data_IF_641717593738
#
_entry.id   IF_641717593738
#
_cell.length_a   1.000
_cell.length_b   1.000
_cell.length_c   1.000
_cell.angle_alpha   90.00
_cell.angle_beta   90.00
_cell.angle_gamma   90.00
#
_symmetry.space_group_name_H-M   'P 1'
#
loop_
_entity.id
_entity.type
_entity.pdbx_description
1 polymer ?
#
# COMPACT_ATOMS: atom_id res chain seq x y z
N UNK A 1 13.50 -18.84 9.00
CA UNK A 1 12.95 -17.84 7.78
C UNK A 1 13.21 -18.52 6.73
N UNK A 2 14.48 -18.92 6.36
CA UNK A 2 15.30 -18.43 5.01
C UNK A 2 14.81 -20.32 4.74
N UNK A 3 15.09 -21.28 5.45
CA UNK A 3 14.87 -22.87 5.27
C UNK A 3 13.34 -23.02 5.40
N UNK A 4 12.08 -22.15 5.58
CA UNK A 4 10.97 -22.43 5.80
C UNK A 4 10.29 -21.91 4.21
N UNK A 5 11.21 -20.82 3.75
CA UNK A 5 11.14 -20.05 2.43
C UNK A 5 11.50 -21.27 1.02
N UNK A 6 12.45 -21.60 1.39
CA UNK A 6 13.14 -22.43 0.18
C UNK A 6 12.75 -23.32 -0.35
N UNK A 7 12.57 -23.04 -1.28
CA UNK A 7 11.84 -24.11 -2.24
C UNK A 7 10.67 -24.15 -2.70
N UNK A 8 9.70 -23.05 -1.73
CA UNK A 8 8.07 -22.85 -1.53
C UNK A 8 7.83 -21.65 -2.60
N UNK A 9 6.74 -21.76 -3.05
CA UNK A 9 6.24 -20.66 -3.43
C UNK A 9 5.55 -19.86 -2.23
N UNK A 10 5.88 -18.23 -1.97
CA UNK A 10 5.63 -17.41 -1.26
C UNK A 10 5.29 -15.97 -1.56
N UNK A 11 4.28 -15.54 -0.57
CA UNK A 11 3.66 -14.00 -0.87
C UNK A 11 4.13 -13.52 0.38
N UNK A 12 5.49 -12.58 0.78
CA UNK A 12 5.65 -12.31 1.41
C UNK A 12 5.51 -10.25 1.64
N UNK A 13 4.85 -10.13 2.77
CA UNK A 13 4.48 -8.34 2.88
C UNK A 13 5.36 -7.82 3.81
N UNK A 14 6.18 -6.65 3.71
CA UNK A 14 7.28 -6.32 4.35
C UNK A 14 6.74 -4.43 4.60
N UNK A 15 5.90 -4.43 6.12
CA UNK A 15 5.03 -3.22 5.90
C UNK A 15 6.17 -2.18 6.77
N UNK A 16 5.78 -0.91 6.17
CA UNK A 16 6.53 0.77 7.04
C UNK A 16 8.30 0.06 7.29
N UNK A 17 8.93 0.07 6.06
CA UNK A 17 10.43 -0.40 5.51
C UNK A 17 10.89 0.53 5.95
N UNK A 18 11.49 1.15 6.67
CA UNK A 18 12.30 2.29 7.14
C UNK A 18 13.91 2.58 6.53
N UNK A 19 14.79 1.64 6.98
CA UNK A 19 16.23 1.15 5.81
C UNK A 19 16.05 -0.25 4.61
N UNK A 20 16.79 -0.04 4.15
CA UNK A 20 17.32 -0.40 3.00
C UNK A 20 18.02 -1.69 4.03
N UNK A 21 18.91 -1.69 4.78
CA UNK A 21 19.73 -3.14 5.27
C UNK A 21 18.42 -4.12 5.62
N UNK A 22 17.38 -3.92 6.18
CA UNK A 22 16.29 -4.59 6.67
C UNK A 22 16.06 -5.66 5.18
N UNK A 23 16.16 -5.60 4.12
CA UNK A 23 15.79 -6.53 3.19
C UNK A 23 17.04 -7.72 3.20
N UNK A 24 18.30 -7.21 3.39
CA UNK A 24 19.22 -8.40 3.64
C UNK A 24 19.26 -8.97 4.48
N UNK A 25 18.76 -8.83 5.97
CA UNK A 25 18.49 -9.29 7.28
C UNK A 25 17.60 -9.97 7.29
N UNK A 26 16.05 -9.95 6.67
CA UNK A 26 15.19 -10.17 6.56
C UNK A 26 14.54 -11.21 5.56
N UNK A 27 15.13 -11.03 4.09
CA UNK A 27 14.81 -11.71 3.46
C UNK A 27 16.39 -11.80 2.65
N UNK A 28 16.55 -12.93 2.34
CA UNK A 28 17.93 -13.24 1.45
C UNK A 28 17.69 -13.79 -0.06
N UNK A 29 18.51 -12.95 -0.36
CA UNK A 29 18.54 -12.46 -1.52
C UNK A 29 18.10 -14.08 -2.70
N UNK A 30 19.20 -14.61 -2.72
CA UNK A 30 19.50 -16.05 -3.17
C UNK A 30 17.77 -16.81 -3.03
N UNK A 31 17.21 -16.89 -1.71
CA UNK A 31 16.13 -17.39 -1.57
C UNK A 31 14.81 -16.75 -2.77
N UNK A 32 14.56 -15.48 -2.98
CA UNK A 32 14.21 -14.69 -4.07
C UNK A 32 14.36 -15.05 -5.11
N UNK A 33 15.76 -15.07 -5.48
CA UNK A 33 16.34 -15.27 -6.54
C UNK A 33 16.42 -17.20 -7.27
N UNK A 34 15.94 -17.78 -6.52
CA UNK A 34 15.52 -19.78 -6.33
C UNK A 34 14.04 -19.60 -6.46
N UNK A 35 12.97 -18.70 -6.24
CA UNK A 35 11.91 -19.08 -6.50
C UNK A 35 10.70 -17.84 -7.03
N UNK A 36 10.88 -17.61 -8.51
CA UNK A 36 10.48 -16.82 -9.46
C UNK A 36 9.03 -16.77 -9.02
N UNK A 37 8.41 -17.34 -8.82
CA UNK A 37 7.16 -17.54 -8.75
C UNK A 37 6.43 -17.01 -7.09
N UNK A 38 7.50 -16.36 -6.51
CA UNK A 38 7.22 -15.64 -5.51
C UNK A 38 6.66 -14.47 -5.82
N UNK A 39 6.33 -13.57 -4.84
CA UNK A 39 6.05 -12.18 -4.66
C UNK A 39 6.18 -11.77 -3.28
N UNK A 40 7.27 -10.34 -3.33
CA UNK A 40 7.74 -9.51 -2.02
C UNK A 40 7.00 -8.17 -2.42
N UNK A 41 6.39 -8.11 -1.06
CA UNK A 41 5.54 -6.80 -1.40
C UNK A 41 5.80 -5.80 -0.48
N UNK A 42 6.26 -4.48 -0.70
CA UNK A 42 6.76 -3.62 0.76
C UNK A 42 6.43 -2.67 0.40
N UNK A 43 5.61 -1.85 1.38
CA UNK A 43 5.14 -0.67 1.68
C UNK A 43 6.40 0.32 2.57
N UNK A 44 6.42 1.60 2.10
CA UNK A 44 7.45 2.38 2.50
C UNK A 44 6.72 3.76 2.51
N UNK A 45 6.92 4.85 3.13
CA UNK A 45 6.28 6.43 2.81
C UNK A 45 6.98 7.23 2.33
N UNK A 46 8.22 6.54 1.64
CA UNK A 46 9.49 7.38 0.71
C UNK A 46 10.39 6.09 0.03
N UNK A 47 10.05 6.51 -1.14
CA UNK A 47 10.78 5.52 -1.53
C UNK A 47 11.69 6.50 -2.45
N UNK A 48 12.60 6.78 -2.19
CA UNK A 48 13.52 6.21 -2.95
C UNK A 48 14.35 5.25 -3.76
N UNK A 49 14.49 5.48 -5.26
CA UNK A 49 14.27 4.14 -6.00
C UNK A 49 15.38 3.89 -5.47
N UNK A 50 14.77 2.59 -5.38
CA UNK A 50 16.12 1.37 -4.78
C UNK A 50 17.22 0.74 -5.99
N UNK A 51 17.87 1.38 -6.69
CA UNK A 51 18.67 0.85 -7.66
C UNK A 51 19.55 -0.65 -7.50
N UNK A 52 19.20 -0.95 -5.76
CA UNK A 52 20.85 -1.44 -5.50
C UNK A 52 20.47 -2.72 -5.33
N UNK A 53 18.89 -3.33 -5.89
CA UNK A 53 19.01 -5.10 -5.54
C UNK A 53 18.86 -6.05 -7.23
N UNK A 54 19.76 -6.89 -7.00
CA UNK A 54 19.81 -7.41 -8.75
C UNK A 54 17.98 -8.31 -8.46
N UNK A 55 16.75 -7.82 -8.31
CA UNK A 55 16.16 -8.13 -8.35
C UNK A 55 15.21 -7.12 -9.17
N UNK A 56 13.81 -7.81 -10.21
CA UNK A 56 12.93 -7.08 -11.04
C UNK A 56 11.79 -6.12 -9.55
N UNK A 57 11.90 -4.65 -9.76
CA UNK A 57 11.10 -4.22 -8.87
C UNK A 57 10.34 -3.19 -9.61
N UNK A 58 8.87 -3.37 -9.14
CA UNK A 58 7.50 -2.61 -9.95
C UNK A 58 6.89 -1.47 -8.60
N UNK A 59 8.02 -0.64 -9.03
CA UNK A 59 7.16 0.40 -8.31
C UNK A 59 6.16 1.08 -8.27
N UNK A 60 5.11 0.95 -7.21
CA UNK A 60 3.45 1.26 -7.28
C UNK A 60 3.69 2.47 -6.18
N UNK A 61 3.26 3.16 -6.79
CA UNK A 61 3.16 5.07 -5.89
C UNK A 61 1.57 5.03 -5.58
N UNK A 62 1.03 4.80 -4.72
CA UNK A 62 -0.08 5.40 -3.89
C UNK A 62 -0.70 6.87 -3.79
N UNK A 63 -1.58 7.09 -4.85
CA UNK A 63 -1.88 8.15 -5.39
C UNK A 63 -2.84 9.19 -4.48
N UNK A 64 -3.38 10.21 -4.08
CA UNK A 64 -4.17 10.94 -3.44
C UNK A 64 -5.52 10.48 -4.31
N UNK A 65 -6.79 10.42 -3.36
CA UNK A 65 -7.80 10.00 -4.14
C UNK A 65 -8.44 11.75 -4.79
N UNK A 66 -8.52 11.30 -5.65
CA UNK A 66 -9.91 12.39 -6.77
C UNK A 66 -10.70 12.58 -5.60
N UNK A 67 -11.76 13.78 -5.89
CA UNK A 67 -12.51 14.23 -4.88
C UNK A 67 -14.08 13.79 -4.86
N UNK A 68 -14.28 12.86 -6.13
CA UNK A 68 -15.37 12.19 -6.17
C UNK A 68 -15.25 10.72 -5.29
N UNK A 69 -13.91 10.39 -5.56
CA UNK A 69 -13.94 9.07 -4.53
C UNK A 69 -13.57 9.36 -3.38
N UNK A 70 -13.16 10.81 -3.00
CA UNK A 70 -12.93 10.95 -1.11
C UNK A 70 -14.07 11.28 -1.21
N UNK A 71 -15.33 11.74 -1.40
CA UNK A 71 -16.70 11.96 -0.89
C UNK A 71 -16.90 10.76 -0.89
N UNK A 72 -16.88 9.63 -1.89
CA UNK A 72 -17.75 8.48 -1.20
C UNK A 72 -17.06 7.96 -0.22
N UNK A 73 -15.80 7.43 -0.38
CA UNK A 73 -15.29 7.33 1.03
C UNK A 73 -15.69 7.81 2.38
N UNK A 74 -15.78 8.94 2.39
CA UNK A 74 -16.55 10.07 3.56
C UNK A 74 -17.58 9.20 4.16
N UNK A 75 -18.32 9.49 2.82
CA UNK A 75 -19.98 9.19 3.04
C UNK A 75 -19.77 7.62 3.31
N UNK A 76 -19.79 7.01 3.33
CA UNK A 76 -19.84 5.23 3.48
C UNK A 76 -19.42 5.41 4.69
N UNK A 77 -17.88 5.60 5.42
CA UNK A 77 -17.89 5.65 6.66
C UNK A 77 -18.19 6.65 7.24
N UNK A 78 -19.24 7.69 7.32
CA UNK A 78 -20.19 8.49 7.85
C UNK A 78 -20.99 8.15 8.07
N UNK A 79 -22.14 7.06 7.19
CA UNK A 79 -23.27 6.02 7.30
C UNK A 79 -23.28 4.84 7.87
N UNK A 80 -22.01 4.37 7.76
CA UNK A 80 -21.83 3.03 8.37
C UNK A 80 -22.45 2.07 7.36
N UNK A 81 -22.03 2.28 6.36
CA UNK A 81 -22.67 1.08 4.79
C UNK A 81 -24.38 1.51 4.64
N UNK A 82 -24.95 1.32 5.59
CA UNK A 82 -26.48 0.81 5.30
C UNK A 82 -27.70 2.04 5.10
N UNK A 83 -26.81 3.29 5.28
CA UNK A 83 -28.28 4.73 5.09
C UNK A 83 -27.77 5.50 3.91
N UNK A 84 -28.81 5.81 2.92
CA UNK A 84 -27.96 6.85 1.99
C UNK A 84 -28.16 8.60 2.85
N UNK A 85 -27.22 8.70 2.93
CA UNK A 85 -27.21 10.24 3.35
C UNK A 85 -28.13 11.40 3.00
N UNK A 86 -28.87 11.78 3.59
CA UNK A 86 -29.74 12.72 3.37
C UNK A 86 -29.23 13.78 2.17
N UNK A 87 -29.41 14.76 0.74
CA UNK A 87 -29.08 15.53 -0.24
C UNK A 87 -28.02 16.72 0.51
N UNK A 88 -28.42 17.37 2.36
CA UNK A 88 -28.64 18.35 2.84
C UNK A 88 -27.07 17.51 3.41
N UNK A 89 -26.96 16.56 4.12
CA UNK A 89 -25.36 16.30 4.53
C UNK A 89 -24.72 15.81 3.79
N UNK A 90 -24.96 15.25 2.46
CA UNK A 90 -23.76 15.48 1.08
C UNK A 90 -23.10 16.95 0.73
N UNK A 91 -24.41 17.53 0.79
CA UNK A 91 -23.69 19.15 0.27
C UNK A 91 -22.50 19.58 1.57
N UNK A 92 -22.99 19.54 2.67
CA UNK A 92 -22.08 19.49 4.07
C UNK A 92 -20.51 18.91 4.09
N UNK A 93 -20.84 17.58 3.22
CA UNK A 93 -19.19 16.89 3.37
C UNK A 93 -18.78 17.05 2.19
N UNK A 94 -18.89 17.54 1.36
CA UNK A 94 -17.96 18.48 -0.14
C UNK A 94 -16.79 18.87 0.53
N UNK A 95 -17.27 20.44 1.16
CA UNK A 95 -16.31 21.39 1.84
C UNK A 95 -15.56 20.56 2.85
N UNK A 96 -15.81 19.51 3.62
CA UNK A 96 -15.04 18.61 4.49
C UNK A 96 -14.09 18.13 3.83
N UNK A 97 -14.45 17.33 2.93
CA UNK A 97 -13.79 16.51 1.79
C UNK A 97 -12.45 17.04 1.02
N UNK A 98 -13.02 18.33 0.68
CA UNK A 98 -12.55 18.94 -0.13
C UNK A 98 -10.84 19.82 1.08
N UNK A 99 -10.80 19.85 2.24
CA UNK A 99 -10.18 19.68 3.40
C UNK A 99 -8.82 18.86 3.57
N UNK A 100 -9.25 17.48 3.15
CA UNK A 100 -8.65 16.53 3.37
C UNK A 100 -7.78 16.62 2.53
N UNK A 101 -7.53 17.27 1.04
CA UNK A 101 -6.91 17.11 -0.52
C UNK A 101 -6.40 15.94 -0.44
N UNK A 102 -7.27 14.75 -0.42
CA UNK A 102 -7.56 13.66 -0.97
C UNK A 102 -6.51 12.39 -0.48
N UNK A 103 -6.21 12.83 1.27
CA UNK A 103 -5.78 12.00 1.95
C UNK A 103 -7.05 11.07 2.51
N UNK A 104 -6.25 9.45 2.44
CA UNK A 104 -7.37 8.70 2.82
C UNK A 104 -7.39 8.48 4.48
#
# INVERSE_FOLDING_TARGET
>A
MKEFLMNKKFLLTLDDMKNKSYINDVVFMDVLHSNKDSILIMTKKNCKIVKDYAIEIHKFDIEELNKDTSLKLFSTYACRDDNILPRELIEIGKPIVKSCNGLT
#
